data_IF_015525903554
#
_entry.id   IF_015525903554
#
_cell.length_a   1.000
_cell.length_b   1.000
_cell.length_c   1.000
_cell.angle_alpha   90.00
_cell.angle_beta   90.00
_cell.angle_gamma   90.00
#
_symmetry.space_group_name_H-M   'P 1'
#
loop_
_entity.id
_entity.type
_entity.pdbx_description
1 polymer ?
#
# COMPACT_ATOMS: atom_id res chain seq x y z
N UNK A 1 1.40 -6.73 6.08
CA UNK A 1 2.70 -7.60 5.61
C UNK A 1 2.81 -7.91 7.49
N UNK A 2 2.88 -6.98 8.08
CA UNK A 2 3.00 -7.02 9.85
C UNK A 2 2.47 -6.08 10.48
N UNK A 3 3.06 -5.39 11.71
CA UNK A 3 2.38 -4.38 12.42
C UNK A 3 2.68 -3.03 11.90
N UNK A 4 3.61 -2.55 10.98
CA UNK A 4 3.87 -1.07 10.04
C UNK A 4 2.20 -0.66 9.61
N UNK A 5 1.22 -2.00 9.71
CA UNK A 5 -0.29 -1.39 8.64
C UNK A 5 -0.69 -0.44 10.09
N UNK A 6 -0.61 -0.60 11.63
CA UNK A 6 -0.88 0.21 12.54
C UNK A 6 -0.99 1.43 12.56
N UNK A 7 -0.03 2.10 11.43
CA UNK A 7 -0.45 3.37 11.42
C UNK A 7 -1.26 3.75 10.53
N UNK A 8 -1.87 2.80 9.52
CA UNK A 8 -2.97 3.52 8.72
C UNK A 8 -4.17 2.90 9.59
N UNK A 9 -4.29 2.07 10.01
CA UNK A 9 -5.29 1.96 11.21
C UNK A 9 -5.47 2.91 12.25
N UNK A 10 -4.38 3.79 12.26
CA UNK A 10 -4.12 4.50 13.52
C UNK A 10 -5.45 6.12 13.37
N UNK A 11 -5.22 6.22 11.89
CA UNK A 11 -5.58 7.58 11.12
C UNK A 11 -6.99 7.24 10.59
N UNK A 12 -7.31 5.30 10.40
CA UNK A 12 -8.70 5.51 10.12
C UNK A 12 -9.31 5.52 11.19
N UNK A 13 -8.85 5.16 11.82
CA UNK A 13 -10.01 5.27 13.83
C UNK A 13 -10.00 6.67 13.88
N UNK A 14 -9.01 6.94 13.61
CA UNK A 14 -9.07 8.95 13.79
C UNK A 14 -10.02 10.11 12.61
N UNK A 15 -9.99 9.35 11.72
CA UNK A 15 -11.20 10.10 11.11
C UNK A 15 -12.70 9.50 10.30
N UNK A 16 -11.92 7.76 10.95
CA UNK A 16 -13.69 7.34 10.78
C UNK A 16 -13.91 6.58 12.32
N UNK A 17 -14.54 7.26 13.46
CA UNK A 17 -14.45 6.75 14.51
C UNK A 17 -15.39 5.92 14.74
N UNK A 18 -16.53 6.05 13.71
CA UNK A 18 -17.69 5.09 13.59
C UNK A 18 -17.34 3.79 13.21
N UNK A 19 -16.52 3.39 12.65
CA UNK A 19 -16.39 2.50 11.82
C UNK A 19 -15.54 0.98 12.48
N UNK A 20 -15.65 -0.13 12.38
CA UNK A 20 -15.24 -1.28 12.82
C UNK A 20 -13.70 -1.95 12.11
N UNK A 21 -13.11 -2.04 12.78
CA UNK A 21 -11.95 -2.32 11.83
C UNK A 21 -11.48 -3.54 12.28
N UNK A 22 -11.41 -4.72 11.64
CA UNK A 22 -10.93 -5.95 11.60
C UNK A 22 -9.41 -5.81 10.89
N UNK A 23 -8.32 -5.85 11.38
CA UNK A 23 -6.92 -5.87 11.38
C UNK A 23 -6.23 -7.12 11.25
N UNK A 24 -6.02 -7.27 10.06
CA UNK A 24 -4.55 -8.56 9.86
C UNK A 24 -2.96 -8.03 9.53
N UNK A 25 -2.14 -8.76 10.38
CA UNK A 25 -0.55 -8.24 9.66
C UNK A 25 -0.18 -9.85 10.04
N UNK A 26 0.70 -10.12 8.97
CA UNK A 26 1.25 -10.86 8.42
C UNK A 26 2.59 -11.44 9.01
N UNK A 27 2.95 -10.90 10.07
CA UNK A 27 4.01 -10.88 10.89
C UNK A 27 5.02 -11.79 11.23
N UNK A 28 4.63 -12.91 10.86
CA UNK A 28 5.27 -14.18 10.66
C UNK A 28 5.91 -14.68 9.10
N UNK A 29 5.81 -13.76 8.10
CA UNK A 29 6.40 -13.84 7.47
C UNK A 29 6.56 -12.17 6.64
N UNK A 30 6.97 -11.33 7.45
CA UNK A 30 7.29 -10.27 6.97
C UNK A 30 9.16 -10.57 7.33
N UNK A 31 9.76 -9.26 6.67
CA UNK A 31 8.89 -8.76 5.67
C UNK A 31 8.83 -8.75 4.35
N UNK A 32 7.69 -8.24 3.89
CA UNK A 32 7.32 -8.43 1.96
C UNK A 32 8.12 -7.78 1.42
N UNK A 33 8.58 -6.64 1.65
CA UNK A 33 9.93 -5.57 0.53
C UNK A 33 11.04 -6.31 -0.01
N UNK A 34 11.53 -7.63 0.43
CA UNK A 34 12.61 -8.01 -0.51
C UNK A 34 12.30 -9.11 -1.08
N UNK A 35 10.56 -10.04 -1.13
CA UNK A 35 10.65 -11.35 -1.34
C UNK A 35 9.88 -11.37 -2.68
N UNK A 36 9.90 -11.86 -3.72
CA UNK A 36 9.61 -12.61 -4.99
C UNK A 36 7.89 -11.56 -4.76
N UNK A 37 7.88 -11.34 -6.37
CA UNK A 37 6.18 -11.20 -6.49
C UNK A 37 5.45 -12.13 -6.36
N UNK A 38 5.60 -13.31 -6.51
CA UNK A 38 4.81 -14.51 -6.55
C UNK A 38 4.21 -14.72 -5.52
N UNK A 39 5.42 -14.68 -4.23
CA UNK A 39 5.10 -15.09 -2.79
C UNK A 39 4.24 -13.91 -2.17
N UNK A 40 4.34 -12.63 -2.87
CA UNK A 40 3.76 -11.26 -2.13
C UNK A 40 2.78 -11.76 -2.49
N UNK A 41 1.97 -11.78 -3.97
CA UNK A 41 1.06 -12.42 -4.27
C UNK A 41 -0.11 -13.23 -3.82
N UNK A 42 0.39 -14.53 -3.49
CA UNK A 42 0.48 -15.90 -2.58
C UNK A 42 -0.16 -15.74 -0.74
N UNK A 43 0.88 -14.71 -0.79
CA UNK A 43 0.45 -14.84 0.27
C UNK A 43 -0.70 -13.14 0.97
N UNK A 44 -0.74 -12.24 -0.19
CA UNK A 44 -1.58 -11.68 0.03
C UNK A 44 -3.00 -11.96 -0.02
N UNK A 45 -3.42 -12.79 -1.24
CA UNK A 45 -4.63 -13.47 -1.29
C UNK A 45 -5.56 -14.31 0.00
N UNK A 46 -4.39 -15.09 0.96
CA UNK A 46 -4.61 -15.66 1.71
C UNK A 46 -5.03 -14.71 3.26
N UNK A 47 -4.75 -13.57 3.15
CA UNK A 47 -5.38 -12.45 3.99
C UNK A 47 -6.28 -11.78 3.18
N UNK A 48 -6.58 -11.76 2.06
CA UNK A 48 -7.81 -11.26 1.68
C UNK A 48 -9.09 -12.06 1.50
N UNK A 49 -8.82 -13.47 1.82
CA UNK A 49 -9.39 -14.55 1.86
C UNK A 49 -10.09 -14.56 3.23
N UNK A 50 -9.12 -14.39 4.30
CA UNK A 50 -9.36 -14.35 5.52
C UNK A 50 -10.84 -13.11 5.86
N UNK A 51 -9.87 -11.88 5.11
CA UNK A 51 -11.01 -11.24 5.71
C UNK A 51 -12.29 -11.12 4.70
N UNK A 52 -12.54 -11.66 3.83
CA UNK A 52 -13.70 -11.85 3.20
C UNK A 52 -14.39 -12.84 4.07
N UNK A 53 -13.86 -13.67 4.63
CA UNK A 53 -14.86 -14.75 5.62
C UNK A 53 -15.48 -13.75 7.30
N UNK A 54 -14.53 -12.92 7.37
CA UNK A 54 -15.70 -11.66 8.32
C UNK A 54 -16.64 -10.71 7.90
N UNK A 55 -16.89 -11.20 6.48
CA UNK A 55 -18.17 -10.46 5.88
C UNK A 55 -17.62 -8.58 6.32
N UNK A 56 -16.69 -8.01 5.88
CA UNK A 56 -16.28 -6.81 5.80
C UNK A 56 -17.13 -6.05 4.66
N UNK A 57 -17.18 -4.70 4.65
CA UNK A 57 -17.69 -3.73 3.27
C UNK A 57 -16.91 -3.36 2.49
N UNK A 58 -15.57 -3.22 3.11
CA UNK A 58 -14.88 -2.74 2.24
C UNK A 58 -13.13 -3.45 2.86
N UNK A 59 -12.09 -3.05 1.88
CA UNK A 59 -10.79 -4.05 1.91
C UNK A 59 -10.07 -3.03 2.13
N UNK A 60 -8.85 -2.72 3.14
CA UNK A 60 -7.85 -1.07 2.56
C UNK A 60 -6.23 -2.31 2.98
N UNK A 61 -5.76 -1.95 2.03
CA UNK A 61 -4.38 -2.60 2.01
C UNK A 61 -3.59 -1.59 2.08
N UNK A 62 -3.01 -1.46 3.45
CA UNK A 62 -2.49 -0.96 4.59
C UNK A 62 -0.90 -0.71 4.14
N UNK A 63 -0.35 -1.99 3.43
CA UNK A 63 1.13 -2.40 2.97
C UNK A 63 1.65 -1.75 1.80
N UNK A 64 2.57 -0.80 1.56
CA UNK A 64 2.52 -0.30 -0.13
C UNK A 64 3.56 -1.47 -0.81
N UNK A 65 4.04 -2.34 -0.17
CA UNK A 65 4.10 -3.42 -0.98
C UNK A 65 3.29 -4.34 -1.23
N UNK A 66 2.25 -4.53 -0.92
CA UNK A 66 1.02 -5.37 -0.96
C UNK A 66 0.57 -4.74 -1.99
N UNK A 67 -0.20 -3.29 -1.95
CA UNK A 67 -0.70 -2.18 -2.89
C UNK A 67 0.32 -2.29 -4.07
N UNK A 68 1.33 -2.14 -4.02
CA UNK A 68 2.28 -2.12 -5.24
C UNK A 68 2.32 -2.88 -6.28
N UNK A 69 1.75 -4.56 -5.81
CA UNK A 69 2.41 -6.12 -6.64
C UNK A 69 0.25 -6.84 -6.58
N UNK A 70 -0.23 -6.19 -6.03
CA UNK A 70 -1.17 -7.18 -5.51
C UNK A 70 -2.98 -6.16 -5.71
N UNK A 71 -2.77 -5.65 -5.26
CA UNK A 71 -3.87 -4.29 -5.20
C UNK A 71 -4.67 -4.58 -6.45
N UNK A 72 -4.33 -4.40 -7.58
CA UNK A 72 -5.55 -4.33 -9.25
C UNK A 72 -5.69 -5.43 -9.18
N UNK A 73 -5.06 -6.49 -9.12
CA UNK A 73 -5.81 -8.09 -9.71
C UNK A 73 -7.27 -8.08 -8.35
N UNK A 74 -6.43 -7.71 -7.08
CA UNK A 74 -7.65 -7.96 -5.68
C UNK A 74 -8.75 -7.08 -5.83
N UNK A 75 -9.12 -5.62 -6.76
CA UNK A 75 -10.04 -4.90 -6.90
C UNK A 75 -10.78 -5.00 -7.89
N UNK A 76 -9.93 -6.09 -9.10
CA UNK A 76 -10.72 -6.25 -10.86
C UNK A 76 -11.82 -7.46 -9.83
N UNK A 77 -11.26 -8.77 -8.70
CA UNK A 77 -11.80 -9.54 -8.63
C UNK A 77 -13.31 -9.62 -7.29
N UNK A 78 -12.78 -8.48 -6.69
CA UNK A 78 -13.93 -8.57 -5.66
C UNK A 78 -15.12 -7.50 -5.67
N UNK A 79 -16.64 -7.47 -5.54
CA UNK A 79 -17.32 -6.49 -5.40
C UNK A 79 -17.45 -5.83 -4.41
N UNK A 80 -16.45 -5.89 -3.47
CA UNK A 80 -16.44 -4.72 -2.25
C UNK A 80 -15.32 -3.80 -2.41
N UNK A 81 -15.48 -2.32 -2.40
CA UNK A 81 -14.24 -1.46 -2.70
C UNK A 81 -13.24 -1.88 -1.93
N UNK A 82 -11.87 -2.07 -2.80
CA UNK A 82 -10.62 -2.38 -2.23
C UNK A 82 -9.86 -1.06 -2.33
N UNK A 83 -9.28 -0.35 -1.19
CA UNK A 83 -8.49 0.98 -1.18
C UNK A 83 -7.13 0.14 -1.03
N UNK A 84 -6.33 1.00 -1.54
CA UNK A 84 -4.57 1.13 -1.31
C UNK A 84 -3.82 2.43 -1.05
N UNK A 85 -2.64 2.21 -0.79
CA UNK A 85 -2.19 3.65 0.03
C UNK A 85 -0.94 3.99 -0.70
N UNK A 86 -1.32 4.12 -1.84
CA UNK A 86 -0.04 4.58 -3.02
C UNK A 86 -1.16 5.50 -3.77
N UNK A 87 -2.48 5.35 -4.11
CA UNK A 87 -2.92 6.67 -4.77
C UNK A 87 -3.19 7.58 -3.66
N UNK A 88 -3.34 7.31 -2.81
CA UNK A 88 -3.72 8.68 -1.46
C UNK A 88 -2.03 9.43 -1.40
N UNK A 89 -1.24 8.71 -1.34
CA UNK A 89 0.07 9.43 -1.26
C UNK A 89 0.67 10.41 -2.47
N UNK A 90 0.36 9.66 -3.39
CA UNK A 90 0.31 10.27 -5.00
C UNK A 90 -0.20 11.19 -4.76
N UNK A 91 -1.45 11.38 -4.84
CA UNK A 91 -2.46 12.87 -4.94
C UNK A 91 -2.13 13.55 -4.01
N UNK A 92 -2.10 13.35 -3.19
CA UNK A 92 -1.30 14.15 -1.67
C UNK A 92 0.03 15.24 -2.10
N UNK A 93 0.84 14.57 -2.62
CA UNK A 93 2.22 14.42 -3.03
C UNK A 93 1.95 16.02 -4.28
N UNK A 94 1.42 15.62 -5.41
CA UNK A 94 0.46 16.15 -5.94
C UNK A 94 0.20 17.34 -5.59
N UNK A 95 -0.96 17.33 -4.61
CA UNK A 95 -1.23 19.00 -4.21
C UNK A 95 -0.28 19.65 -3.57
N UNK A 96 0.43 18.67 -2.58
CA UNK A 96 1.58 19.29 -1.79
C UNK A 96 2.93 20.29 -2.36
N UNK A 97 3.39 20.06 -3.66
CA UNK A 97 4.20 20.29 -4.21
C UNK A 97 4.15 21.53 -4.54
N UNK A 98 5.69 22.59 -4.42
CA UNK A 98 5.49 23.93 -5.45
C UNK A 98 6.14 23.59 -6.51
N UNK A 99 7.42 22.76 -6.51
CA UNK A 99 8.44 22.77 -7.55
C UNK A 99 8.34 21.77 -8.62
N UNK A 100 7.13 20.55 -8.80
CA UNK A 100 6.69 19.45 -9.33
C UNK A 100 7.65 18.75 -9.25
N UNK A 101 8.56 18.04 -8.17
CA UNK A 101 9.61 17.51 -8.18
C UNK A 101 9.53 16.88 -6.47
N UNK A 102 9.26 15.48 -6.71
CA UNK A 102 8.90 14.46 -5.47
C UNK A 102 9.46 13.67 -5.54
N UNK A 103 9.76 13.17 -4.60
CA UNK A 103 10.88 12.16 -4.05
C UNK A 103 9.80 11.16 -3.21
N UNK A 104 9.81 10.07 -3.64
CA UNK A 104 9.87 8.39 -3.26
C UNK A 104 10.92 7.37 -2.74
N UNK A 105 10.06 7.66 -0.84
CA UNK A 105 11.27 6.01 -0.61
C UNK A 105 10.30 4.92 -0.40
N UNK A 106 10.87 4.15 0.01
CA UNK A 106 10.25 2.67 0.11
C UNK A 106 10.75 1.38 0.10
N UNK A 107 10.28 0.51 -0.18
CA UNK A 107 10.83 -1.43 0.13
C UNK A 107 11.53 -1.39 -1.39
N UNK A 108 13.00 -2.31 -1.65
CA UNK A 108 12.86 -2.42 -2.71
C UNK A 108 11.79 -2.84 -3.98
N UNK A 109 10.99 -4.10 -3.54
CA UNK A 109 10.11 -4.34 -4.21
C UNK A 109 8.71 -2.74 -4.60
N UNK A 110 8.42 -2.38 -3.58
CA UNK A 110 7.33 -0.98 -3.93
C UNK A 110 8.33 0.03 -4.74
N UNK A 111 9.84 0.32 -4.58
CA UNK A 111 10.40 1.20 -5.87
C UNK A 111 10.19 0.35 -7.15
N UNK A 112 11.14 -0.54 -7.16
CA UNK A 112 10.93 -1.57 -8.34
C UNK A 112 9.44 -1.40 -8.92
N UNK A 113 8.56 -1.51 -8.97
CA UNK A 113 7.67 -1.61 -9.41
C UNK A 113 7.17 -0.72 -10.15
N UNK A 114 7.71 0.61 -9.63
CA UNK A 114 7.46 2.18 -10.59
C UNK A 114 6.13 2.60 -10.36
N UNK A 115 5.16 1.96 -9.49
CA UNK A 115 3.68 2.74 -9.64
C UNK A 115 3.41 3.89 -9.04
N UNK A 116 4.15 4.17 -7.91
CA UNK A 116 4.28 5.71 -7.49
C UNK A 116 4.66 6.44 -8.51
N UNK A 117 5.76 6.53 -9.25
CA UNK A 117 5.80 7.35 -11.01
C UNK A 117 4.66 7.46 -11.88
N UNK A 118 4.34 5.63 -12.29
CA UNK A 118 3.01 5.45 -13.10
C UNK A 118 1.92 6.31 -12.56
N UNK A 119 1.55 6.57 -11.46
CA UNK A 119 -0.08 6.88 -10.69
C UNK A 119 0.73 8.07 -10.52
N UNK A 120 2.08 8.64 -10.12
CA UNK A 120 2.01 10.43 -10.39
C UNK A 120 1.55 10.97 -11.60
N UNK A 121 2.48 10.59 -12.44
CA UNK A 121 2.20 11.00 -14.25
C UNK A 121 0.97 10.93 -14.72
N UNK A 122 0.68 9.62 -14.72
CA UNK A 122 -0.94 9.47 -14.86
C UNK A 122 -2.04 10.51 -14.60
N UNK A 123 -2.07 11.16 -13.31
CA UNK A 123 -2.72 12.17 -12.99
C UNK A 123 -1.99 13.64 -13.12
N UNK A 124 -0.96 13.58 -13.35
CA UNK A 124 -0.10 15.25 -13.52
C UNK A 124 0.88 14.39 -14.21
N UNK A 125 0.95 14.58 -15.37
CA UNK A 125 2.21 14.59 -16.56
C UNK A 125 3.10 15.31 -16.59
N UNK A 126 3.35 16.43 -15.89
CA UNK A 126 4.74 17.69 -15.75
C UNK A 126 5.51 17.14 -14.47
N UNK A 127 4.91 16.13 -13.77
CA UNK A 127 5.52 16.18 -12.57
C UNK A 127 7.24 15.30 -12.64
N UNK A 128 8.46 16.00 -11.76
CA UNK A 128 9.13 14.69 -11.92
C UNK A 128 9.26 14.02 -10.28
N UNK A 129 9.49 12.62 -10.95
CA UNK A 129 9.96 11.76 -9.35
C UNK A 129 10.78 11.33 -9.21
N UNK A 130 11.46 11.00 -8.20
CA UNK A 130 12.42 10.38 -8.07
C UNK A 130 12.56 9.72 -7.09
N UNK A 131 12.70 7.86 -7.47
CA UNK A 131 12.66 6.78 -6.53
C UNK A 131 13.53 6.19 -5.71
N UNK A 132 13.31 6.15 -4.62
CA UNK A 132 15.11 5.34 -3.82
C UNK A 132 14.59 4.17 -2.83
N UNK A 133 14.93 3.14 -3.05
CA UNK A 133 15.01 1.74 -2.06
C UNK A 133 15.34 2.17 -1.08
N UNK A 134 14.53 2.06 0.15
CA UNK A 134 15.32 2.42 1.77
C UNK A 134 15.65 0.79 2.61
N UNK A 135 15.81 -0.33 2.19
CA UNK A 135 15.78 -1.29 2.77
C UNK A 135 16.32 -1.47 4.32
N UNK A 136 17.13 -0.39 4.33
CA UNK A 136 17.40 -0.89 5.97
C UNK A 136 16.82 -0.06 6.63
N UNK A 137 15.72 0.86 6.42
CA UNK A 137 14.52 1.70 7.61
C UNK A 137 13.63 0.71 7.75
N UNK A 138 13.16 -0.42 7.08
CA UNK A 138 12.04 -1.32 8.23
C UNK A 138 13.05 -2.54 9.01
N UNK A 139 13.73 -2.58 9.18
CA UNK A 139 14.52 -3.21 10.60
C UNK A 139 14.93 -1.94 11.47
N UNK A 140 15.12 -0.55 11.39
CA UNK A 140 15.17 0.16 12.48
C UNK A 140 13.73 0.65 13.10
N UNK A 141 12.47 0.40 12.63
CA UNK A 141 11.31 0.72 13.10
C UNK A 141 10.42 -0.38 13.67
#
# INVERSE_FOLDING_TARGET
SGVGGLTVVRELMRQLPHEEVIYIGDSARAPYGPRPAKQIKTYTWELVNFLLTKKVKMIVFACNTATAIVWEEVKEKLDIPVLGVILPGSSAAIKSTISGQIGIIGTPMTIKSNIYEQKILDLSPQMKVRSLACPKFVPIV
#
